data_IF_028605107839
#
_entry.id   IF_028605107839
#
_cell.length_a   1.000
_cell.length_b   1.000
_cell.length_c   1.000
_cell.angle_alpha   90.00
_cell.angle_beta   90.00
_cell.angle_gamma   90.00
#
_symmetry.space_group_name_H-M   'P 1'
#
loop_
_entity.id
_entity.type
_entity.pdbx_description
1 polymer ?
#
# COMPACT_ATOMS: atom_id res chain seq x y z
N UNK A 1 -32.50 41.22 17.26
CA UNK A 1 -30.95 40.56 17.34
C UNK A 1 -30.74 39.22 17.59
N UNK A 2 -30.04 38.79 16.90
CA UNK A 2 -29.92 37.32 16.56
C UNK A 2 -28.12 37.57 16.73
N UNK A 3 -27.97 37.41 18.20
CA UNK A 3 -26.25 36.54 17.89
C UNK A 3 -25.77 35.10 17.69
N UNK A 4 -24.79 35.75 16.68
CA UNK A 4 -24.18 34.54 15.91
C UNK A 4 -22.95 34.68 16.78
N UNK A 5 -22.61 33.70 17.79
CA UNK A 5 -21.34 33.08 17.93
C UNK A 5 -20.66 32.26 17.13
N UNK A 6 -19.69 32.29 16.67
CA UNK A 6 -18.36 31.43 15.72
C UNK A 6 -18.61 30.22 16.52
N UNK A 7 -18.78 28.79 15.60
CA UNK A 7 -18.78 27.73 15.91
C UNK A 7 -17.23 27.45 16.03
N UNK A 8 -16.67 27.49 17.18
CA UNK A 8 -15.25 26.62 17.22
C UNK A 8 -14.82 25.65 17.05
N UNK A 9 -14.84 24.90 16.03
CA UNK A 9 -14.18 23.66 15.58
C UNK A 9 -13.62 23.18 16.61
N UNK A 10 -13.96 21.56 17.24
CA UNK A 10 -13.03 21.43 17.96
C UNK A 10 -11.99 20.90 17.99
N UNK A 11 -11.13 21.53 18.76
CA UNK A 11 -9.76 20.72 18.63
C UNK A 11 -9.54 19.52 19.10
N UNK A 12 -8.34 19.18 17.68
CA UNK A 12 -7.47 17.86 17.96
C UNK A 12 -7.73 17.25 19.26
N UNK A 13 -7.83 15.80 19.34
CA UNK A 13 -7.51 15.61 20.93
C UNK A 13 -5.70 15.59 21.37
N UNK A 14 -5.62 16.05 22.56
CA UNK A 14 -4.46 16.17 22.78
C UNK A 14 -3.72 14.77 23.29
N UNK A 15 -3.32 13.80 22.54
CA UNK A 15 -2.84 12.56 22.49
C UNK A 15 -2.20 11.85 21.76
N UNK A 16 -2.27 12.44 20.15
CA UNK A 16 -2.14 11.58 19.21
C UNK A 16 -0.57 11.62 18.59
N UNK A 17 0.15 10.87 19.12
CA UNK A 17 1.40 10.49 18.49
C UNK A 17 1.44 11.28 17.48
N UNK A 18 2.73 11.48 15.95
CA UNK A 18 2.64 11.51 14.35
C UNK A 18 2.01 10.67 13.94
N UNK A 19 1.57 10.63 13.67
CA UNK A 19 1.22 9.56 12.07
C UNK A 19 1.77 8.27 11.78
N UNK A 20 1.76 7.65 12.27
CA UNK A 20 2.28 5.85 12.62
C UNK A 20 0.78 4.98 12.81
N UNK A 21 0.86 4.06 11.95
CA UNK A 21 -0.19 2.87 12.21
C UNK A 21 0.08 1.99 13.58
N UNK A 22 -0.60 1.45 14.47
CA UNK A 22 -0.77 0.87 15.39
C UNK A 22 0.00 -0.52 15.23
N UNK A 23 1.28 -1.00 15.80
CA UNK A 23 1.82 -2.30 15.83
C UNK A 23 1.10 -3.07 16.52
N UNK A 24 0.78 -4.59 15.62
CA UNK A 24 -0.21 -5.62 16.11
C UNK A 24 0.80 -6.89 16.32
N UNK A 25 0.07 -7.03 17.42
CA UNK A 25 1.16 -8.37 17.93
C UNK A 25 0.10 -9.77 16.76
N UNK A 26 1.59 -10.99 17.30
CA UNK A 26 1.02 -12.18 16.94
C UNK A 26 -0.35 -12.56 17.51
N UNK A 27 -1.05 -12.22 18.80
CA UNK A 27 -2.19 -12.76 19.30
C UNK A 27 -3.74 -11.62 18.92
N UNK A 28 -3.06 -10.77 18.60
CA UNK A 28 -3.76 -9.46 17.69
C UNK A 28 -4.20 -10.11 16.42
N UNK A 29 -2.84 -10.64 15.36
CA UNK A 29 -3.69 -11.26 14.20
C UNK A 29 -4.15 -12.16 14.31
N UNK A 30 -3.95 -13.68 15.27
CA UNK A 30 -4.87 -14.32 15.53
C UNK A 30 -6.07 -14.14 15.60
N UNK A 31 -6.27 -13.17 16.37
CA UNK A 31 -7.80 -12.40 16.64
C UNK A 31 -8.35 -12.13 15.52
N UNK A 32 -7.32 -11.30 15.03
CA UNK A 32 -8.31 -10.69 13.61
C UNK A 32 -8.38 -12.10 12.72
N UNK A 33 -7.86 -12.82 12.61
CA UNK A 33 -7.72 -14.23 12.08
C UNK A 33 -9.22 -14.94 12.44
N UNK A 34 -9.71 -15.01 13.61
CA UNK A 34 -10.76 -15.72 14.50
C UNK A 34 -11.88 -15.03 14.03
N UNK A 35 -12.05 -13.74 14.28
CA UNK A 35 -13.10 -12.45 13.59
C UNK A 35 -13.30 -12.43 11.95
N UNK A 36 -12.06 -12.79 11.36
CA UNK A 36 -12.58 -12.79 9.91
C UNK A 36 -13.68 -13.87 9.34
N UNK A 37 -13.62 -15.37 10.26
CA UNK A 37 -14.19 -16.52 10.06
C UNK A 37 -15.48 -16.43 10.47
N UNK A 38 -15.89 -15.18 10.93
CA UNK A 38 -17.35 -14.85 11.55
C UNK A 38 -18.30 -14.25 10.34
N UNK A 39 -17.59 -13.49 9.60
CA UNK A 39 -17.81 -12.38 8.39
C UNK A 39 -17.90 -13.59 7.30
N UNK A 40 -18.83 -12.40 6.37
CA UNK A 40 -18.51 -13.05 5.14
C UNK A 40 -17.32 -12.95 3.98
N UNK A 41 -17.19 -14.12 3.55
CA UNK A 41 -16.05 -14.14 2.29
C UNK A 41 -14.66 -14.34 3.18
N UNK A 42 -14.84 -15.33 4.60
CA UNK A 42 -13.84 -15.03 5.20
C UNK A 42 -12.15 -15.78 4.69
N UNK A 43 -12.39 -16.52 3.44
CA UNK A 43 -11.06 -16.92 2.53
C UNK A 43 -10.42 -15.68 1.60
N UNK A 44 -11.42 -14.70 1.24
CA UNK A 44 -10.63 -13.78 0.55
C UNK A 44 -10.58 -12.42 1.50
N UNK A 45 -11.11 -12.43 2.65
CA UNK A 45 -10.80 -11.65 3.67
C UNK A 45 -8.93 -11.80 4.54
N UNK A 46 -9.47 -13.01 4.88
CA UNK A 46 -8.10 -13.52 5.11
C UNK A 46 -6.72 -13.19 4.48
N UNK A 47 -6.99 -13.86 3.10
CA UNK A 47 -6.00 -13.32 1.89
C UNK A 47 -5.35 -11.81 2.05
N UNK A 48 -6.63 -11.08 1.89
CA UNK A 48 -6.27 -9.69 2.29
C UNK A 48 -5.44 -9.32 3.09
N UNK A 49 -5.99 -9.71 4.65
CA UNK A 49 -4.66 -9.09 5.64
C UNK A 49 -3.63 -10.27 5.95
N UNK A 50 -3.71 -11.23 5.37
CA UNK A 50 -1.92 -12.11 4.95
C UNK A 50 -1.50 -11.31 3.88
N UNK A 51 -1.89 -10.85 2.76
CA UNK A 51 -0.82 -9.81 2.20
C UNK A 51 -0.26 -8.67 2.35
N UNK A 52 -1.37 -8.24 3.50
CA UNK A 52 -0.62 -6.81 4.54
C UNK A 52 0.37 -7.20 4.78
N UNK A 53 -0.12 -8.43 5.61
CA UNK A 53 0.80 -8.81 6.89
C UNK A 53 2.45 -9.11 6.10
N UNK A 54 2.19 -9.86 4.90
CA UNK A 54 4.01 -9.43 4.15
C UNK A 54 4.48 -7.98 3.70
N UNK A 55 3.41 -6.91 4.27
CA UNK A 55 4.79 -5.85 4.16
C UNK A 55 3.67 -5.18 2.69
N UNK A 56 3.28 -5.39 2.04
CA UNK A 56 2.34 -5.08 0.83
C UNK A 56 1.83 -3.89 1.01
N UNK A 57 2.02 -2.86 0.60
CA UNK A 57 0.68 -1.63 0.41
C UNK A 57 -0.72 -2.05 -0.45
N UNK A 58 -1.52 -1.67 0.28
CA UNK A 58 -2.97 -1.70 -0.02
C UNK A 58 -2.95 -1.44 -1.53
N UNK A 59 -2.44 -0.62 -2.61
CA UNK A 59 -2.45 0.01 -3.38
C UNK A 59 -2.17 -1.58 -4.14
N UNK A 60 -1.26 -2.13 -4.11
CA UNK A 60 -0.23 -3.18 -4.79
C UNK A 60 -1.07 -4.50 -4.54
N UNK A 61 -1.61 -4.47 -3.28
CA UNK A 61 -2.78 -5.75 -2.97
C UNK A 61 -3.77 -5.86 -4.18
N UNK A 62 -4.35 -4.43 -4.01
CA UNK A 62 -5.59 -4.05 -5.31
C UNK A 62 -4.89 -4.37 -6.51
N UNK A 63 -3.73 -4.26 -6.81
CA UNK A 63 -3.35 -4.45 -8.78
C UNK A 63 -2.59 -5.78 -9.03
N UNK A 64 -2.21 -6.70 -7.78
CA UNK A 64 -1.47 -7.89 -7.92
C UNK A 64 -2.85 -8.82 -9.02
N UNK A 65 -2.28 -9.99 -9.28
CA UNK A 65 -2.96 -10.93 -10.12
C UNK A 65 -2.80 -12.12 -9.86
N UNK A 66 -3.25 -12.98 -9.86
CA UNK A 66 -3.25 -14.38 -9.77
C UNK A 66 -1.70 -14.92 -9.94
N UNK A 67 -1.18 -14.38 -11.55
CA UNK A 67 0.26 -14.46 -12.05
C UNK A 67 1.32 -13.88 -11.10
N UNK A 68 1.16 -13.32 -10.01
CA UNK A 68 2.13 -12.57 -9.96
C UNK A 68 2.07 -13.42 -8.45
N UNK A 69 1.76 -14.44 -8.01
CA UNK A 69 1.92 -15.57 -7.14
C UNK A 69 1.58 -16.82 -7.30
N UNK A 70 1.09 -17.24 -8.58
CA UNK A 70 0.83 -18.42 -8.78
C UNK A 70 1.04 -18.87 -10.47
N UNK A 71 1.59 -20.28 -10.65
CA UNK A 71 1.89 -20.45 -12.35
C UNK A 71 0.24 -21.34 -11.94
N UNK A 72 -0.96 -20.68 -13.49
CA UNK A 72 -2.06 -21.23 -13.51
C UNK A 72 -1.54 -21.74 -14.81
N UNK A 73 -2.58 -22.95 -14.84
CA UNK A 73 -2.56 -23.90 -16.05
C UNK A 73 -3.53 -23.11 -16.92
N UNK A 74 -3.26 -23.41 -18.52
CA UNK A 74 -4.26 -22.56 -19.35
C UNK A 74 -5.46 -22.62 -19.50
N UNK A 75 -6.30 -23.85 -19.16
CA UNK A 75 -7.43 -24.10 -19.06
C UNK A 75 -7.94 -23.99 -17.43
N UNK A 76 -7.38 -22.72 -16.85
CA UNK A 76 -7.41 -22.28 -15.20
C UNK A 76 -8.18 -23.96 -14.16
N UNK A 77 -7.88 -24.86 -14.33
CA UNK A 77 -8.53 -25.96 -13.81
C UNK A 77 -7.48 -26.22 -12.34
N UNK A 78 -6.03 -25.90 -12.21
CA UNK A 78 -5.02 -26.04 -11.48
C UNK A 78 -3.88 -24.97 -11.29
N UNK A 79 -3.23 -24.80 -10.49
CA UNK A 79 -1.85 -24.15 -10.28
C UNK A 79 -0.96 -24.80 -9.46
N UNK A 80 0.22 -24.10 -9.74
CA UNK A 80 1.30 -24.23 -8.73
C UNK A 80 1.23 -22.66 -7.97
N UNK A 81 1.29 -22.91 -6.84
CA UNK A 81 2.03 -21.31 -5.88
C UNK A 81 3.32 -21.00 -5.80
N UNK A 82 3.64 -20.27 -6.06
CA UNK A 82 4.90 -19.76 -6.34
C UNK A 82 5.71 -19.61 -4.73
N UNK A 83 7.12 -19.75 -4.73
CA UNK A 83 7.61 -19.32 -3.32
C UNK A 83 7.71 -17.52 -3.31
N UNK A 84 7.51 -17.04 -3.98
CA UNK A 84 7.67 -15.69 -3.64
C UNK A 84 6.21 -14.74 -4.56
N UNK A 85 6.12 -13.90 -3.79
CA UNK A 85 4.92 -12.79 -4.51
C UNK A 85 6.11 -11.76 -5.33
N UNK A 86 5.32 -11.66 -6.77
CA UNK A 86 6.09 -10.60 -7.53
C UNK A 86 5.71 -9.19 -7.47
N UNK A 87 6.41 -8.04 -6.54
CA UNK A 87 5.45 -7.04 -7.25
C UNK A 87 5.83 -6.31 -8.33
N UNK A 88 5.30 -6.23 -8.75
CA UNK A 88 5.72 -5.38 -10.35
C UNK A 88 5.60 -4.45 -10.94
N UNK A 89 7.10 -3.39 -10.58
CA UNK A 89 6.87 -2.16 -11.38
C UNK A 89 5.78 -0.99 -11.39
N UNK A 90 4.73 -2.22 -12.52
CA UNK A 90 4.04 -0.62 -12.84
C UNK A 90 2.71 -0.34 -11.64
N UNK A 91 2.68 -1.48 -10.23
CA UNK A 91 1.78 -1.53 -9.13
C UNK A 91 2.16 -0.65 -8.25
N UNK A 92 3.67 -0.79 -8.63
CA UNK A 92 4.12 0.08 -7.27
C UNK A 92 3.88 1.03 -6.78
N UNK A 93 3.46 2.22 -7.98
CA UNK A 93 2.42 3.28 -7.80
C UNK A 93 1.53 3.71 -7.92
N UNK A 94 0.56 2.46 -7.08
CA UNK A 94 -0.67 2.57 -6.82
C UNK A 94 -1.66 3.06 -7.93
N UNK A 95 -3.01 3.72 -7.33
CA UNK A 95 -3.65 4.28 -8.46
C UNK A 95 -3.29 4.84 -9.49
N UNK A 96 -2.23 5.86 -9.59
CA UNK A 96 -1.34 5.97 -11.00
C UNK A 96 -0.78 5.09 -11.59
N UNK A 97 -0.67 4.06 -11.26
CA UNK A 97 -0.09 2.80 -12.26
C UNK A 97 -1.56 2.69 -13.45
N UNK A 98 -2.51 2.64 -13.50
CA UNK A 98 -3.40 2.92 -14.22
C UNK A 98 -3.57 3.60 -15.04
N UNK A 99 -3.25 5.09 -14.37
CA UNK A 99 -3.63 6.90 -15.17
C UNK A 99 -2.89 6.97 -16.39
N UNK A 100 -3.55 7.29 -17.58
CA UNK A 100 -2.62 8.15 -18.30
C UNK A 100 -1.60 9.27 -18.13
N UNK A 101 -0.43 8.99 -18.87
CA UNK A 101 0.52 10.44 -18.90
C UNK A 101 0.06 11.47 -18.70
N UNK A 102 -1.04 12.36 -19.07
CA UNK A 102 -1.81 13.22 -19.13
C UNK A 102 -2.61 13.53 -17.76
N UNK A 103 -3.08 12.50 -17.31
CA UNK A 103 -3.68 12.44 -16.14
C UNK A 103 -2.77 12.54 -14.68
N UNK A 104 -1.62 12.01 -14.80
CA UNK A 104 -0.63 12.29 -13.57
C UNK A 104 0.09 13.70 -14.21
N UNK A 105 0.11 14.26 -15.23
CA UNK A 105 0.66 15.35 -15.01
C UNK A 105 -0.45 16.59 -14.40
N UNK A 106 -1.49 16.80 -14.81
CA UNK A 106 -2.63 17.26 -14.60
C UNK A 106 -3.27 17.29 -13.10
N UNK A 107 -2.98 16.32 -12.45
CA UNK A 107 -2.84 16.04 -10.98
C UNK A 107 -1.42 16.68 -9.88
N UNK A 108 -0.53 17.13 -10.38
CA UNK A 108 0.55 17.29 -9.55
C UNK A 108 0.20 18.98 -8.90
N UNK A 109 0.08 18.24 -7.62
CA UNK A 109 0.40 19.30 -6.61
C UNK A 109 1.59 19.70 -6.04
N UNK A 110 2.25 21.29 -5.87
CA UNK A 110 3.06 21.33 -5.47
C UNK A 110 3.11 22.51 -3.92
N UNK A 111 3.97 21.96 -2.74
CA UNK A 111 3.52 23.09 -1.83
C UNK A 111 4.34 23.91 -1.41
N UNK A 112 4.52 25.33 -1.57
CA UNK A 112 5.19 26.67 -1.79
C UNK A 112 5.08 27.41 -0.40
N UNK A 113 5.76 27.86 0.47
CA UNK A 113 5.26 29.16 1.11
C UNK A 113 4.81 29.92 0.60
N UNK A 114 3.89 31.12 1.59
CA UNK A 114 3.77 32.04 0.88
C UNK A 114 4.87 33.26 0.41
N UNK A 115 6.13 33.19 1.33
CA UNK A 115 7.16 33.69 0.96
C UNK A 115 7.61 33.37 -0.68
N UNK A 116 7.65 31.91 -0.98
CA UNK A 116 8.55 31.91 -1.79
C UNK A 116 7.82 31.66 -3.20
N UNK A 117 6.34 32.08 -2.87
CA UNK A 117 5.13 31.87 -4.09
C UNK A 117 5.80 33.51 -3.98
N UNK A 118 5.66 34.60 -3.25
CA UNK A 118 6.15 35.91 -3.36
C UNK A 118 7.64 36.19 -4.00
N UNK A 119 8.30 35.41 -3.96
CA UNK A 119 9.92 35.36 -4.69
C UNK A 119 9.68 35.26 -6.03
N UNK A 120 8.60 34.04 -6.23
CA UNK A 120 8.66 33.61 -7.76
C UNK A 120 7.85 34.78 -8.34
N UNK A 121 6.79 35.46 -8.08
CA UNK A 121 6.01 36.36 -8.81
C UNK A 121 6.77 37.67 -8.44
N UNK A 122 8.01 38.08 -7.84
CA UNK A 122 8.66 39.43 -8.56
C UNK A 122 9.96 38.99 -9.11
N UNK A 123 10.43 37.70 -9.26
CA UNK A 123 11.08 37.34 -10.36
C UNK A 123 10.42 37.07 -11.62
N UNK A 124 9.11 36.82 -11.72
CA UNK A 124 8.28 36.52 -12.56
C UNK A 124 8.10 38.57 -13.26
N UNK A 125 7.58 38.87 -12.24
CA UNK A 125 7.41 40.50 -12.76
C UNK A 125 8.71 41.31 -13.55
N UNK A 126 10.36 40.75 -12.90
CA UNK A 126 10.99 41.51 -13.43
C UNK A 126 11.43 40.95 -14.48
N UNK A 127 11.11 39.67 -15.28
CA UNK A 127 11.47 38.91 -16.23
C UNK A 127 10.54 39.60 -17.08
N UNK A 128 9.30 39.71 -16.79
CA UNK A 128 8.23 40.28 -18.05
C UNK A 128 8.44 42.16 -18.65
N UNK A 129 9.06 42.70 -17.17
CA UNK A 129 9.69 44.35 -17.40
C UNK A 129 10.89 44.25 -18.76
N UNK A 130 11.15 43.46 -18.25
CA UNK A 130 12.58 42.91 -19.20
C UNK A 130 12.46 42.55 -20.83
N UNK A 131 10.96 42.30 -21.20
CA UNK A 131 10.50 41.84 -22.54
C UNK A 131 10.79 40.46 -22.44
N UNK A 132 10.87 39.50 -21.60
CA UNK A 132 11.13 38.15 -21.41
C UNK A 132 9.66 37.61 -21.37
N UNK A 133 9.03 36.38 -21.68
CA UNK A 133 8.18 35.62 -21.68
C UNK A 133 8.35 34.44 -21.04
N UNK A 134 8.58 34.25 -19.55
CA UNK A 134 8.41 33.03 -18.38
C UNK A 134 7.43 32.45 -18.56
N UNK A 135 7.55 31.25 -17.97
CA UNK A 135 7.03 30.15 -18.53
C UNK A 135 6.64 29.05 -17.19
N UNK A 136 5.93 28.31 -16.96
CA UNK A 136 6.42 27.51 -15.76
C UNK A 136 7.02 26.84 -15.18
N UNK A 137 7.97 26.05 -16.52
CA UNK A 137 8.85 25.18 -16.62
C UNK A 137 10.26 26.18 -15.87
N UNK A 138 10.10 27.79 -16.24
CA UNK A 138 11.22 28.50 -16.12
C UNK A 138 11.21 28.63 -14.38
N UNK A 139 10.37 28.39 -13.55
CA UNK A 139 10.36 28.14 -12.08
C UNK A 139 10.30 26.47 -11.59
N UNK A 140 9.61 26.16 -12.03
CA UNK A 140 9.35 24.31 -11.85
C UNK A 140 10.29 23.64 -12.69
N UNK A 141 11.07 23.43 -12.32
CA UNK A 141 11.39 21.77 -12.95
C UNK A 141 10.43 20.55 -13.16
N UNK A 142 10.06 20.22 -13.82
CA UNK A 142 9.44 18.75 -14.42
C UNK A 142 9.67 17.81 -13.57
N UNK A 143 9.24 17.04 -12.12
CA UNK A 143 10.01 16.04 -11.23
C UNK A 143 10.10 15.15 -11.90
N UNK A 144 11.29 14.79 -12.11
CA UNK A 144 12.04 13.72 -12.67
C UNK A 144 10.89 12.45 -12.49
N UNK A 145 10.46 11.41 -13.30
CA UNK A 145 9.27 10.12 -13.03
C UNK A 145 10.27 9.16 -12.59
N UNK A 146 9.83 9.04 -11.41
CA UNK A 146 10.83 7.75 -10.86
C UNK A 146 10.62 6.29 -11.58
N UNK A 147 11.29 5.94 -12.18
CA UNK A 147 11.37 4.65 -12.23
C UNK A 147 10.94 3.70 -11.23
N UNK A 148 10.34 2.51 -11.19
CA UNK A 148 9.39 1.79 -10.34
C UNK A 148 10.18 0.56 -10.44
N UNK A 149 10.30 0.01 -9.48
CA UNK A 149 11.23 -1.24 -9.27
C UNK A 149 10.36 -2.80 -8.79
N UNK A 150 10.54 -3.22 -9.68
CA UNK A 150 10.05 -5.04 -9.23
C UNK A 150 10.82 -5.38 -8.00
N UNK A 151 9.94 -6.10 -7.40
CA UNK A 151 10.28 -7.03 -5.89
C UNK A 151 10.06 -8.03 -5.50
N UNK A 152 10.30 -9.11 -4.56
CA UNK A 152 9.93 -10.41 -4.70
C UNK A 152 9.42 -10.12 -3.56
N UNK A 153 8.23 -10.66 -2.57
CA UNK A 153 8.22 -11.05 -1.21
C UNK A 153 8.45 -12.80 -0.97
N UNK A 154 9.02 -13.11 -0.12
CA UNK A 154 8.87 -14.63 -0.16
C UNK A 154 7.52 -14.61 0.67
N UNK A 155 6.76 -15.73 0.25
CA UNK A 155 5.61 -16.65 0.81
C UNK A 155 5.54 -17.25 2.11
N UNK A 156 5.30 -16.74 3.36
CA UNK A 156 5.46 -17.39 4.31
C UNK A 156 4.80 -18.53 4.42
N UNK A 157 5.01 -20.06 5.18
CA UNK A 157 4.14 -21.02 5.20
C UNK A 157 2.49 -21.03 5.60
N UNK A 158 2.57 -19.92 6.74
CA UNK A 158 1.11 -19.68 7.14
C UNK A 158 0.28 -18.88 6.02
N UNK A 159 0.77 -18.26 5.35
CA UNK A 159 0.21 -17.08 3.98
C UNK A 159 -0.15 -18.18 2.82
N UNK A 160 1.41 -18.96 2.69
CA UNK A 160 0.91 -19.97 1.51
C UNK A 160 -0.54 -20.78 1.68
N UNK A 161 -0.92 -21.43 3.04
CA UNK A 161 -2.10 -22.01 3.15
C UNK A 161 -3.24 -21.31 2.98
N UNK A 162 -3.05 -20.00 3.79
CA UNK A 162 -4.28 -19.27 3.40
C UNK A 162 -4.65 -18.41 1.73
N UNK A 163 -3.71 -18.79 1.25
CA UNK A 163 -3.77 -17.80 -0.45
C UNK A 163 -4.39 -19.17 -1.39
N UNK A 164 -3.53 -20.12 -0.74
CA UNK A 164 -4.03 -21.80 -2.00
C UNK A 164 -5.70 -22.00 -1.20
N UNK A 165 -6.28 -21.74 -0.10
CA UNK A 165 -7.61 -21.78 0.30
C UNK A 165 -8.84 -20.65 -0.83
N UNK A 166 -7.82 -19.58 -1.01
CA UNK A 166 -8.50 -18.39 -1.55
C UNK A 166 -8.47 -18.58 -3.01
N UNK A 167 -7.23 -19.33 -3.45
CA UNK A 167 -6.69 -19.27 -5.06
C UNK A 167 -7.87 -20.78 -5.56
N UNK A 168 -7.90 -22.03 -4.31
CA UNK A 168 -9.03 -22.67 -5.37
C UNK A 168 -10.50 -22.08 -5.18
N UNK A 169 -11.02 -20.97 -4.23
CA UNK A 169 -11.99 -20.36 -4.19
C UNK A 169 -12.61 -19.66 -5.62
N UNK A 170 -11.28 -18.83 -5.59
CA UNK A 170 -11.36 -18.03 -6.83
C UNK A 170 -11.37 -18.68 -8.41
N UNK A 171 -10.69 -19.60 -8.40
CA UNK A 171 -10.60 -20.07 -9.89
C UNK A 171 -11.33 -20.79 -9.80
N UNK A 172 -12.13 -21.43 -8.59
CA UNK A 172 -13.64 -22.69 -8.94
C UNK A 172 -14.79 -21.16 -9.69
N UNK A 173 -14.69 -20.44 -8.68
CA UNK A 173 -15.50 -19.02 -8.92
C UNK A 173 -15.59 -19.02 -10.78
N UNK A 174 -14.44 -18.86 -11.00
CA UNK A 174 -14.56 -17.87 -12.38
C UNK A 174 -14.78 -18.76 -13.55
N UNK A 175 -14.37 -20.53 -13.40
CA UNK A 175 -15.07 -21.55 -14.05
C UNK A 175 -16.33 -21.77 -14.23
N UNK A 176 -16.67 -21.67 -12.71
CA UNK A 176 -18.60 -21.61 -13.25
C UNK A 176 -19.57 -20.61 -13.62
N UNK A 177 -18.74 -19.06 -13.17
CA UNK A 177 -19.39 -18.06 -13.43
C UNK A 177 -19.17 -17.09 -14.87
N UNK A 178 -17.96 -17.57 -15.11
CA UNK A 178 -17.16 -16.68 -16.14
C UNK A 178 -16.94 -14.73 -15.91
N UNK A 179 -17.02 -14.63 -14.72
CA UNK A 179 -17.41 -13.59 -14.21
C UNK A 179 -16.26 -12.73 -14.75
N UNK A 180 -15.35 -12.93 -14.22
CA UNK A 180 -14.02 -11.96 -14.31
C UNK A 180 -13.40 -11.75 -15.75
N UNK A 181 -13.96 -10.05 -15.83
CA UNK A 181 -13.41 -9.60 -16.59
C UNK A 181 -11.72 -9.87 -16.95
N UNK A 182 -11.40 -9.68 -18.27
CA UNK A 182 -9.88 -10.00 -18.46
C UNK A 182 -9.46 -8.28 -18.01
N UNK A 183 -8.39 -8.31 -17.53
CA UNK A 183 -8.00 -6.99 -16.86
C UNK A 183 -7.25 -7.23 -17.68
N UNK A 184 -6.36 -6.77 -19.02
CA UNK A 184 -5.24 -6.13 -19.42
C UNK A 184 -4.40 -5.35 -18.53
N UNK A 185 -3.36 -6.67 -17.34
CA UNK A 185 -2.43 -5.71 -16.88
C UNK A 185 -1.16 -6.44 -16.93
N UNK A 186 -0.79 -7.25 -17.52
CA UNK A 186 0.65 -7.86 -18.11
C UNK A 186 0.72 -7.43 -19.65
N UNK A 187 1.36 -6.70 -20.44
CA UNK A 187 1.71 -7.26 -21.43
C UNK A 187 3.02 -8.39 -21.46
N UNK A 188 2.94 -9.17 -22.07
CA UNK A 188 3.82 -10.82 -22.12
C UNK A 188 5.42 -10.27 -22.55
N UNK A 189 6.50 -10.23 -22.52
CA UNK A 189 7.57 -10.06 -23.10
C UNK A 189 7.62 -10.19 -24.72
N UNK A 190 6.11 -10.01 -25.46
CA UNK A 190 6.15 -9.28 -27.12
C UNK A 190 5.31 -8.76 -26.88
N UNK A 191 4.18 -8.21 -25.69
CA UNK A 191 3.79 -6.55 -26.09
C UNK A 191 2.49 -7.08 -25.82
N UNK A 192 1.87 -8.31 -25.99
CA UNK A 192 0.61 -8.93 -26.14
C UNK A 192 0.17 -9.14 -24.43
N UNK A 193 -1.35 -8.04 -23.83
CA UNK A 193 -1.87 -8.10 -23.31
C UNK A 193 -2.40 -9.25 -22.26
N UNK A 194 -1.84 -10.65 -21.12
CA UNK A 194 -2.59 -11.62 -21.31
C UNK A 194 -3.23 -11.26 -20.29
N UNK A 195 -4.45 -12.00 -20.94
CA UNK A 195 -5.34 -11.56 -20.15
C UNK A 195 -5.45 -12.64 -18.64
N UNK A 196 -4.89 -11.86 -17.81
CA UNK A 196 -4.91 -12.25 -16.03
C UNK A 196 -6.13 -11.86 -15.08
N UNK A 197 -5.81 -12.76 -14.36
CA UNK A 197 -7.37 -12.42 -13.14
C UNK A 197 -6.42 -11.84 -11.96
N UNK A 198 -7.59 -10.72 -11.52
CA UNK A 198 -6.95 -9.75 -10.59
C UNK A 198 -7.14 -11.14 -9.25
N UNK A 199 -6.02 -10.71 -8.06
CA UNK A 199 -6.14 -11.67 -7.39
C UNK A 199 -7.02 -11.23 -6.15
N UNK A 200 -7.48 -10.36 -5.99
CA UNK A 200 -8.42 -9.78 -5.42
C UNK A 200 -9.64 -9.21 -5.74
N UNK A 201 -10.93 -9.60 -5.59
CA UNK A 201 -12.14 -9.57 -6.59
C UNK A 201 -13.20 -9.17 -5.95
N UNK A 202 -13.90 -8.02 -6.31
CA UNK A 202 -14.87 -7.72 -5.81
C UNK A 202 -15.82 -8.40 -5.97
N UNK A 203 -16.86 -8.15 -5.38
CA UNK A 203 -18.36 -9.37 -4.92
C UNK A 203 -18.89 -9.12 -7.14
N UNK A 204 -18.76 -7.93 -7.63
CA UNK A 204 -18.89 -8.01 -9.15
C UNK A 204 -17.77 -8.70 -9.71
N UNK A 205 -16.89 -9.43 -9.84
CA UNK A 205 -15.76 -10.04 -10.30
C UNK A 205 -14.54 -9.00 -10.80
N UNK A 206 -15.34 -7.47 -10.75
CA UNK A 206 -14.25 -6.71 -11.34
C UNK A 206 -12.76 -6.31 -9.82
N UNK A 207 -11.76 -6.34 -10.29
CA UNK A 207 -10.83 -5.67 -9.75
C UNK A 207 -11.38 -4.50 -8.47
N UNK A 208 -10.84 -4.79 -7.21
CA UNK A 208 -10.81 -3.53 -6.75
C UNK A 208 -10.00 -2.57 -6.57
N UNK A 209 -10.69 -0.91 -6.52
CA UNK A 209 -10.14 0.10 -6.29
C UNK A 209 -9.64 0.10 -4.97
N UNK A 210 -8.23 0.90 -4.93
CA UNK A 210 -7.24 0.91 -3.77
C UNK A 210 -7.91 1.35 -2.82
N UNK A 211 -9.08 2.64 -2.85
CA UNK A 211 -10.03 3.25 -1.63
C UNK A 211 -11.13 2.50 -1.15
N UNK A 212 -11.56 1.64 -1.76
CA UNK A 212 -12.24 0.66 -1.45
C UNK A 212 -11.86 -0.61 -0.61
N UNK A 213 -10.87 -1.36 -1.28
CA UNK A 213 -9.76 -2.35 -0.69
C UNK A 213 -9.26 -1.60 0.87
N UNK A 214 -8.79 -0.57 0.67
CA UNK A 214 -8.55 0.81 2.13
C UNK A 214 -9.67 0.59 2.92
N UNK A 215 -10.73 0.96 2.65
CA UNK A 215 -12.43 1.26 3.74
C UNK A 215 -12.37 -0.02 3.94
N UNK A 216 -12.32 -1.50 3.36
CA UNK A 216 -12.68 -3.19 3.13
C UNK A 216 -11.50 -2.91 4.78
N UNK A 217 -10.63 -3.28 4.64
CA UNK A 217 -9.54 -3.73 5.67
C UNK A 217 -9.64 -2.72 6.87
N UNK A 218 -9.34 -2.01 6.29
CA UNK A 218 -9.72 -0.68 7.73
C UNK A 218 -11.12 -1.21 8.55
N UNK A 219 -11.77 -2.00 7.57
CA UNK A 219 -13.47 -1.53 8.53
C UNK A 219 -12.85 -3.34 9.39
N UNK A 220 -12.15 -4.15 8.43
CA UNK A 220 -11.80 -5.90 9.10
C UNK A 220 -10.81 -5.36 10.66
N UNK A 221 -9.66 -4.40 10.56
CA UNK A 221 -8.92 -4.46 11.57
C UNK A 221 -9.98 -3.55 12.93
N UNK A 222 -10.46 -1.99 12.13
CA UNK A 222 -11.03 -1.26 13.32
C UNK A 222 -12.56 -2.04 14.14
N UNK A 223 -13.33 -1.98 13.24
CA UNK A 223 -14.49 -2.00 13.29
C UNK A 223 -15.06 -3.85 13.79
N UNK A 224 -14.20 -4.65 12.99
CA UNK A 224 -14.71 -5.83 13.49
C UNK A 224 -13.75 -6.56 14.59
N UNK A 225 -12.47 -6.11 14.57
CA UNK A 225 -11.57 -6.72 15.40
C UNK A 225 -11.07 -5.81 16.79
N UNK A 226 -12.12 -4.57 16.50
CA UNK A 226 -11.57 -3.72 17.43
C UNK A 226 -10.04 -3.00 17.39
N UNK A 227 -9.60 -2.77 16.89
CA UNK A 227 -8.52 -1.55 16.69
C UNK A 227 -8.56 -0.73 15.80
N UNK A 228 -8.64 0.33 16.72
CA UNK A 228 -9.08 1.65 16.26
C UNK A 228 -7.86 2.78 16.11
N UNK A 229 -6.57 2.38 16.03
CA UNK A 229 -5.44 3.02 15.50
C UNK A 229 -4.97 2.43 14.60
N UNK A 230 -5.03 1.03 14.25
CA UNK A 230 -4.49 0.10 13.01
C UNK A 230 -5.20 0.89 11.65
N UNK A 231 -4.26 0.64 10.90
CA UNK A 231 -4.89 0.68 9.30
C UNK A 231 -4.27 -0.19 8.13
N UNK A 232 -4.89 -0.30 7.33
CA UNK A 232 -3.55 -1.36 6.13
C UNK A 232 -1.55 -0.62 6.22
N UNK A 233 -1.53 -0.75 6.98
CA UNK A 233 -0.42 0.04 6.87
C UNK A 233 0.21 -0.60 8.14
N UNK A 234 -0.85 -1.12 9.57
CA UNK A 234 -0.42 -2.10 10.57
C UNK A 234 0.88 -3.14 10.66
N UNK A 235 -0.16 -4.10 9.31
CA UNK A 235 0.95 -5.34 8.83
C UNK A 235 2.39 -5.42 8.25
N UNK A 236 2.00 -4.11 7.92
CA UNK A 236 3.54 -3.62 7.01
C UNK A 236 4.76 -3.02 7.94
N UNK A 237 4.16 -2.10 8.91
CA UNK A 237 4.46 -1.77 10.48
C UNK A 237 5.53 -2.89 11.46
N UNK A 238 4.32 -3.79 11.84
CA UNK A 238 5.05 -5.22 12.30
C UNK A 238 5.86 -5.83 11.93
N UNK A 239 5.57 -6.10 10.55
CA UNK A 239 6.58 -6.73 9.96
C UNK A 239 7.97 -6.30 9.77
N UNK A 240 8.26 -4.69 9.46
CA UNK A 240 9.21 -4.37 9.27
C UNK A 240 10.06 -4.22 10.89
N UNK A 241 8.87 -3.70 11.58
CA UNK A 241 9.49 -3.40 13.15
C UNK A 241 10.39 -4.75 13.38
N UNK A 242 9.93 -6.05 13.46
CA UNK A 242 10.40 -7.05 13.50
C UNK A 242 11.40 -7.62 12.95
N UNK A 243 11.68 -7.43 11.45
CA UNK A 243 12.85 -7.64 10.81
C UNK A 243 14.20 -6.82 11.09
N UNK A 244 13.96 -5.83 11.51
CA UNK A 244 15.11 -4.41 11.47
C UNK A 244 15.70 -4.78 12.78
N UNK A 245 14.82 -5.78 13.38
CA UNK A 245 15.79 -6.58 14.55
C UNK A 245 16.69 -7.12 14.70
N UNK A 246 16.21 -7.90 13.57
CA UNK A 246 16.95 -9.51 13.39
C UNK A 246 18.65 -9.29 13.00
N UNK A 247 19.88 -10.19 12.70
CA UNK A 247 20.65 -9.77 12.53
C UNK A 247 21.15 -9.11 10.45
N UNK A 248 21.51 -7.96 10.33
CA UNK A 248 21.63 -7.84 8.70
C UNK A 248 19.62 -6.96 8.61
N UNK A 249 19.08 -7.25 9.38
CA UNK A 249 17.28 -7.15 8.87
C UNK A 249 17.16 -5.20 8.80
N UNK A 250 17.80 -4.69 8.57
CA UNK A 250 17.62 -3.28 7.95
C UNK A 250 17.64 -3.91 6.03
N UNK A 251 18.48 -4.47 5.95
CA UNK A 251 19.04 -4.84 4.64
C UNK A 251 17.63 -5.83 4.03
N UNK A 252 17.03 -6.36 4.83
CA UNK A 252 16.04 -7.64 4.62
C UNK A 252 15.06 -6.25 4.10
N UNK A 253 14.78 -5.90 5.40
CA UNK A 253 13.43 -4.80 5.72
C UNK A 253 13.40 -3.71 4.38
N UNK A 254 14.81 -3.26 4.16
CA UNK A 254 14.81 -2.42 2.57
C UNK A 254 14.25 -2.77 1.57
N UNK A 255 14.57 -4.40 1.00
CA UNK A 255 14.41 -5.43 0.38
C UNK A 255 12.67 -5.74 0.00
N UNK A 256 12.41 -6.00 1.41
CA UNK A 256 10.76 -6.63 1.51
C UNK A 256 10.14 -5.13 1.29
N UNK A 257 10.19 -3.90 1.65
CA UNK A 257 9.79 -2.94 1.88
C UNK A 257 9.61 -2.24 0.12
N UNK A 258 11.06 -2.69 -0.60
CA UNK A 258 10.80 -1.70 -1.94
C UNK A 258 11.24 -0.11 -1.43
N UNK A 259 12.02 0.21 -0.29
CA UNK A 259 12.81 1.32 0.04
C UNK A 259 13.67 1.55 -0.98
N UNK A 260 13.75 2.38 -1.84
CA UNK A 260 15.35 3.07 -2.38
C UNK A 260 16.16 3.64 -1.54
N UNK A 261 15.73 4.25 -0.40
CA UNK A 261 16.77 5.16 0.44
C UNK A 261 16.76 4.27 1.75
N UNK A 262 17.82 3.74 2.19
CA UNK A 262 18.09 3.34 3.88
C UNK A 262 17.40 3.86 4.62
N UNK A 263 16.94 5.36 4.65
CA UNK A 263 16.94 6.33 5.83
C UNK A 263 14.83 5.67 6.35
N UNK A 264 14.09 5.96 4.74
CA UNK A 264 12.85 5.35 5.19
C UNK A 264 13.01 4.07 5.75
N UNK A 265 13.55 3.18 5.89
CA UNK A 265 13.58 2.28 6.89
C UNK A 265 14.12 1.93 8.05
N UNK A 266 15.39 3.09 8.04
CA UNK A 266 15.99 3.42 9.33
C UNK A 266 14.40 3.93 10.41
N UNK A 267 13.69 4.42 10.06
CA UNK A 267 12.22 4.85 10.77
C UNK A 267 12.21 3.66 11.36
N UNK A 268 11.89 2.56 11.03
CA UNK A 268 11.74 1.18 11.48
C UNK A 268 12.35 0.79 13.00
N UNK A 269 13.83 1.23 13.06
CA UNK A 269 14.38 1.16 14.37
C UNK A 269 14.35 2.25 15.15
N UNK A 270 12.81 2.77 15.19
CA UNK A 270 13.13 3.64 16.64
C UNK A 270 12.58 2.65 17.42
N UNK A 271 13.42 2.70 18.86
CA UNK A 271 13.35 1.76 19.87
C UNK A 271 11.74 2.13 20.86
N UNK A 272 11.02 0.86 21.11
CA UNK A 272 10.52 1.26 22.15
C UNK A 272 10.54 1.89 23.29
N UNK A 273 9.88 2.36 24.25
CA UNK A 273 10.16 2.81 25.45
C UNK A 273 10.84 1.72 26.38
N UNK A 274 10.04 0.54 26.13
CA UNK A 274 10.13 -0.49 27.01
C UNK A 274 11.92 -1.04 26.93
N UNK A 275 12.20 -0.94 26.03
CA UNK A 275 13.31 -0.98 25.32
C UNK A 275 14.61 -0.09 25.88
N UNK A 276 13.59 1.25 25.92
CA UNK A 276 15.28 2.62 26.11
C UNK A 276 15.49 2.56 27.65
N UNK A 277 14.13 1.75 28.53
CA UNK A 277 14.12 1.36 29.90
C UNK A 277 15.16 0.79 30.14
N UNK A 278 15.05 -0.53 29.94
CA UNK A 278 15.61 -1.49 29.96
C UNK A 278 17.40 -1.63 29.56
N UNK A 279 17.45 -0.76 28.29
CA UNK A 279 18.77 -0.47 27.61
C UNK A 279 19.61 0.25 29.01
N UNK A 280 19.07 1.86 29.79
CA UNK A 280 19.55 2.32 30.82
C UNK A 280 19.44 1.35 31.80
N UNK A 281 18.99 0.80 32.20
CA UNK A 281 18.90 -0.13 33.51
C UNK A 281 20.17 -1.44 33.46
N UNK A 282 20.18 -1.78 32.66
CA UNK A 282 21.56 -2.71 32.19
C UNK A 282 22.71 -2.22 31.79
N UNK A 283 22.63 -0.87 31.73
CA UNK A 283 24.22 0.07 31.60
C UNK A 283 24.61 0.95 33.01
N UNK A 284 23.51 1.27 33.43
CA UNK A 284 24.14 1.87 34.92
C UNK A 284 24.62 0.44 35.92
#
# INVERSE_FOLDING_TARGET
MTDKTPKVAPGRPSGTSRGRAQELSTEDWQHVDTVIGKHRYPAKNRAIIALLRHGLRIGEVALLDVTDIADVSDDLTGYTLREWITVRAAITKGANALSSAEERQARQQMTISASQLQEILDDHGKRLAMGQNPSASDYFQPLKDRTPTTRKVPIAESAAAVLKQYLDWLLHEHREQGVFEPCPTALDGNGMARASIPLIVTQRGGRYNAAALTQHANNILQNWAGFPQSSTHSGRVSLLNDVVRTPGGLIQAQAIAGHRSGGTTMEYLRPRENELRDTIDNCL
#
